data_IF_123967778653
#
_entry.id   IF_123967778653
#
_cell.length_a   1.000
_cell.length_b   1.000
_cell.length_c   1.000
_cell.angle_alpha   90.00
_cell.angle_beta   90.00
_cell.angle_gamma   90.00
#
_symmetry.space_group_name_H-M   'P 1'
#
loop_
_entity.id
_entity.type
_entity.pdbx_description
1 polymer ?
#
# COMPACT_ATOMS: atom_id res chain seq x y z
N UNK A 1 11.99 -8.84 27.50
CA UNK A 1 11.30 -9.70 26.16
C UNK A 1 10.69 -10.96 26.37
N UNK A 2 9.50 -10.80 25.87
CA UNK A 2 8.76 -12.10 26.67
C UNK A 2 9.12 -13.43 25.37
N UNK A 3 9.32 -14.57 26.51
CA UNK A 3 9.56 -15.98 25.89
C UNK A 3 9.49 -16.27 24.34
N UNK A 4 8.07 -15.87 24.21
CA UNK A 4 7.49 -16.19 23.05
C UNK A 4 7.72 -15.34 21.87
N UNK A 5 9.32 -14.48 22.06
CA UNK A 5 9.49 -13.53 20.37
C UNK A 5 10.68 -14.10 20.17
N UNK A 6 11.26 -15.38 20.42
CA UNK A 6 12.89 -15.47 19.55
C UNK A 6 12.99 -17.14 20.10
N UNK A 7 13.50 -17.67 18.87
CA UNK A 7 14.44 -19.09 19.03
C UNK A 7 15.01 -19.00 20.43
N UNK A 8 15.33 -20.37 21.30
CA UNK A 8 16.08 -20.60 22.13
C UNK A 8 17.34 -20.84 21.73
N UNK A 9 18.49 -19.68 22.08
CA UNK A 9 19.66 -19.75 21.98
C UNK A 9 20.81 -20.23 23.13
N UNK A 10 20.54 -21.40 23.89
CA UNK A 10 21.11 -21.98 25.17
C UNK A 10 20.88 -20.67 26.14
N UNK A 11 21.79 -20.72 27.30
CA UNK A 11 22.21 -19.87 27.96
C UNK A 11 23.04 -19.27 28.47
N UNK A 12 22.61 -18.39 28.89
CA UNK A 12 24.14 -17.22 29.00
C UNK A 12 25.10 -17.48 30.04
N UNK A 13 26.08 -16.70 30.44
CA UNK A 13 27.42 -17.25 31.35
C UNK A 13 26.36 -17.25 33.23
N UNK A 14 25.29 -16.92 33.23
CA UNK A 14 25.09 -16.79 34.09
C UNK A 14 23.42 -17.50 34.55
N UNK A 15 23.23 -18.47 33.66
CA UNK A 15 22.46 -19.59 33.27
C UNK A 15 21.01 -18.73 32.70
N UNK A 16 20.92 -17.69 32.38
CA UNK A 16 19.64 -16.92 31.91
C UNK A 16 19.12 -17.55 30.85
N UNK A 17 18.58 -17.87 29.83
CA UNK A 17 18.04 -18.42 28.82
C UNK A 17 18.17 -17.36 27.83
N UNK A 18 18.64 -17.28 26.71
CA UNK A 18 18.80 -16.75 25.82
C UNK A 18 17.92 -17.41 24.42
N UNK A 19 17.71 -15.71 23.73
CA UNK A 19 16.72 -15.60 22.48
C UNK A 19 17.38 -14.65 21.54
N UNK A 20 17.12 -15.33 20.52
CA UNK A 20 17.49 -15.08 19.62
C UNK A 20 16.23 -14.41 18.30
N UNK A 21 15.60 -13.56 17.65
CA UNK A 21 14.65 -13.65 17.02
C UNK A 21 14.80 -14.64 15.98
N UNK A 22 13.68 -14.38 15.57
CA UNK A 22 13.36 -15.96 13.51
C UNK A 22 13.71 -15.07 12.90
N UNK A 23 14.77 -15.16 11.83
CA UNK A 23 15.03 -14.34 10.99
C UNK A 23 14.01 -14.63 9.77
N UNK A 24 12.82 -15.81 9.45
CA UNK A 24 12.34 -15.71 8.77
C UNK A 24 10.56 -15.34 9.35
N UNK A 25 10.44 -14.58 10.33
CA UNK A 25 9.31 -13.86 11.06
C UNK A 25 9.53 -12.35 10.61
N UNK A 26 10.58 -11.94 9.71
CA UNK A 26 10.58 -10.82 9.34
C UNK A 26 10.13 -10.44 7.87
N UNK A 27 9.26 -9.70 6.89
CA UNK A 27 8.45 -9.46 6.03
C UNK A 27 8.98 -8.04 5.31
N UNK A 28 9.87 -8.44 5.05
CA UNK A 28 10.21 -6.94 3.56
C UNK A 28 9.63 -7.02 2.88
N UNK A 29 9.39 -5.71 2.63
CA UNK A 29 8.67 -5.15 1.64
C UNK A 29 8.35 -3.94 1.13
N UNK A 30 8.22 -3.51 0.14
CA UNK A 30 7.83 -1.82 -0.82
C UNK A 30 6.03 -1.67 -0.07
N UNK A 31 6.08 -0.54 0.89
CA UNK A 31 4.52 -0.46 0.90
C UNK A 31 3.79 1.08 -0.38
N UNK A 32 4.73 1.36 -0.67
CA UNK A 32 4.52 2.65 -1.63
C UNK A 32 5.81 2.46 -2.51
N UNK A 33 5.69 2.92 -3.53
CA UNK A 33 6.55 3.34 -4.87
C UNK A 33 6.09 4.35 -5.80
N UNK A 34 6.87 5.18 -5.93
CA UNK A 34 6.51 6.49 -6.41
C UNK A 34 7.84 7.21 -7.54
N UNK A 35 7.34 6.99 -9.07
CA UNK A 35 8.30 7.18 -10.05
C UNK A 35 7.51 8.39 -11.07
N UNK A 36 9.09 8.97 -11.66
CA UNK A 36 8.65 9.82 -12.64
C UNK A 36 8.98 8.95 -13.98
N UNK A 37 8.24 9.42 -14.74
CA UNK A 37 8.01 8.60 -16.24
C UNK A 37 8.81 9.41 -17.36
N UNK A 38 9.75 9.76 -18.57
CA UNK A 38 9.73 10.27 -19.35
C UNK A 38 8.87 9.69 -20.70
N UNK A 39 8.61 10.65 -21.28
CA UNK A 39 7.55 10.26 -22.59
C UNK A 39 7.90 10.44 -23.66
N UNK A 40 8.43 9.62 -24.80
CA UNK A 40 8.92 10.70 -26.40
C UNK A 40 8.17 11.02 -26.79
N UNK A 41 6.60 10.65 -26.93
CA UNK A 41 5.44 11.15 -27.83
C UNK A 41 4.34 11.15 -26.87
N UNK A 42 4.95 12.04 -25.55
CA UNK A 42 3.65 12.91 -24.80
C UNK A 42 2.50 13.74 -25.37
N UNK A 43 2.91 14.78 -25.97
CA UNK A 43 1.84 15.41 -26.74
C UNK A 43 0.97 14.81 -27.52
N UNK A 44 1.83 14.38 -28.71
CA UNK A 44 0.75 13.63 -29.74
C UNK A 44 -0.31 12.03 -28.60
N UNK A 45 0.03 11.99 -28.05
CA UNK A 45 -0.64 11.28 -26.92
C UNK A 45 -1.94 11.94 -26.71
N UNK A 46 -1.30 12.62 -26.29
CA UNK A 46 -2.03 13.91 -25.06
C UNK A 46 -3.38 14.25 -25.88
N UNK A 47 -2.91 14.70 -27.30
CA UNK A 47 -3.61 16.04 -28.26
C UNK A 47 -4.54 14.46 -29.10
N UNK A 48 -4.38 13.12 -29.06
CA UNK A 48 -5.10 11.97 -29.81
C UNK A 48 -6.66 11.51 -29.34
N UNK A 49 -6.62 12.79 -27.88
CA UNK A 49 -7.86 12.31 -27.36
C UNK A 49 -7.90 12.29 -25.77
N UNK A 50 -6.70 11.73 -25.20
CA UNK A 50 -6.73 11.33 -24.06
C UNK A 50 -6.71 12.79 -22.89
N UNK A 51 -6.06 14.16 -23.17
CA UNK A 51 -6.33 15.04 -22.56
C UNK A 51 -7.43 15.41 -22.58
N UNK A 52 -8.11 16.05 -23.70
CA UNK A 52 -10.06 15.96 -23.67
C UNK A 52 -10.88 14.98 -22.29
N UNK A 53 -10.75 13.40 -22.25
CA UNK A 53 -11.25 12.82 -21.68
C UNK A 53 -10.65 13.19 -20.05
N UNK A 54 -9.42 13.59 -19.81
CA UNK A 54 -9.04 13.73 -18.97
C UNK A 54 -9.35 15.17 -18.01
N UNK A 55 -9.64 16.35 -19.02
CA UNK A 55 -10.15 17.61 -18.87
C UNK A 55 -11.83 17.50 -18.07
N UNK A 56 -12.56 16.34 -19.03
CA UNK A 56 -13.86 16.25 -19.48
C UNK A 56 -14.10 15.61 -17.63
N UNK A 57 -13.08 14.82 -17.67
CA UNK A 57 -13.57 13.59 -15.95
C UNK A 57 -13.06 14.73 -15.25
N UNK A 58 -12.18 15.41 -14.98
CA UNK A 58 -11.95 16.28 -13.88
C UNK A 58 -13.03 17.29 -13.36
N UNK A 59 -13.42 17.52 -14.37
CA UNK A 59 -14.64 18.63 -14.52
C UNK A 59 -15.75 18.76 -14.28
N UNK A 60 -16.08 17.15 -14.76
CA UNK A 60 -17.49 16.35 -13.38
C UNK A 60 -17.15 15.93 -12.13
N UNK A 61 -15.63 15.49 -12.11
CA UNK A 61 -15.23 15.00 -10.66
C UNK A 61 -15.79 16.61 -9.86
N UNK A 62 -15.22 17.70 -10.64
CA UNK A 62 -15.54 18.82 -9.28
C UNK A 62 -16.85 19.25 -9.10
N UNK A 63 -17.15 19.77 -10.36
CA UNK A 63 -18.58 20.52 -10.13
C UNK A 63 -19.62 19.76 -9.79
N UNK A 64 -19.98 18.32 -10.53
CA UNK A 64 -21.15 17.53 -10.05
C UNK A 64 -20.68 16.88 -9.09
N UNK A 65 -19.17 16.20 -8.37
CA UNK A 65 -19.08 14.85 -7.69
C UNK A 65 -19.62 13.80 -8.40
N UNK A 66 -19.60 13.55 -9.83
CA UNK A 66 -19.40 12.34 -10.47
C UNK A 66 -18.00 12.09 -11.13
N UNK A 67 -18.29 10.70 -10.93
CA UNK A 67 -16.97 9.70 -11.87
C UNK A 67 -16.67 9.32 -13.14
N UNK A 68 -15.85 9.54 -13.58
CA UNK A 68 -15.45 9.34 -14.95
C UNK A 68 -14.47 8.40 -14.85
N UNK A 69 -14.91 7.39 -15.79
CA UNK A 69 -13.77 5.90 -15.40
C UNK A 69 -13.43 5.68 -16.58
N UNK A 70 -11.66 5.26 -16.80
CA UNK A 70 -11.41 4.96 -17.94
C UNK A 70 -10.81 3.67 -17.35
N UNK A 71 -11.12 2.08 -18.91
CA UNK A 71 -11.12 1.24 -18.60
C UNK A 71 -9.33 0.67 -19.94
N UNK A 72 -8.88 0.22 -19.01
CA UNK A 72 -7.47 -0.45 -19.28
C UNK A 72 -7.32 -2.36 -19.69
N UNK A 73 -7.28 -2.73 -20.64
CA UNK A 73 -7.05 -3.65 -21.03
C UNK A 73 -5.59 -3.98 -21.00
N UNK A 74 -5.17 -5.07 -19.95
CA UNK A 74 -3.77 -5.73 -19.71
C UNK A 74 -3.86 -7.05 -20.45
N UNK A 75 -2.91 -7.31 -21.45
CA UNK A 75 -2.89 -9.32 -21.40
C UNK A 75 -3.01 -10.08 -20.03
N UNK A 76 -2.75 -9.65 -19.07
CA UNK A 76 -2.23 -10.63 -17.82
C UNK A 76 -3.99 -10.73 -17.01
N UNK A 77 -4.77 -10.00 -17.56
CA UNK A 77 -6.08 -9.71 -16.65
C UNK A 77 -7.14 -10.03 -17.54
N UNK A 78 -7.99 -10.83 -17.58
CA UNK A 78 -9.26 -11.05 -17.83
C UNK A 78 -10.14 -10.21 -17.63
N UNK A 79 -10.21 -9.14 -17.30
CA UNK A 79 -11.00 -8.02 -16.85
C UNK A 79 -10.66 -6.44 -16.88
N UNK A 80 -10.74 -5.57 -17.72
CA UNK A 80 -9.88 -4.23 -17.49
C UNK A 80 -9.89 -4.08 -16.08
N UNK A 81 -8.92 -3.66 -15.72
CA UNK A 81 -8.71 -2.20 -14.71
C UNK A 81 -9.18 -1.40 -14.98
N UNK A 82 -10.15 -0.66 -14.24
CA UNK A 82 -10.95 0.71 -13.99
C UNK A 82 -10.26 0.93 -13.22
N UNK A 83 -10.12 3.06 -13.59
CA UNK A 83 -9.54 3.93 -13.48
C UNK A 83 -10.46 5.14 -13.13
N UNK A 84 -10.65 5.42 -12.06
CA UNK A 84 -11.45 7.03 -12.09
C UNK A 84 -10.51 8.14 -12.63
N UNK A 85 -10.93 8.75 -13.30
CA UNK A 85 -10.58 10.30 -13.63
C UNK A 85 -10.64 11.63 -12.40
N UNK A 86 -9.54 12.01 -12.04
CA UNK A 86 -9.70 12.92 -10.89
C UNK A 86 -8.87 14.04 -11.32
N UNK A 87 -8.83 15.22 -10.47
CA UNK A 87 -7.90 16.06 -10.33
C UNK A 87 -6.27 15.97 -9.91
N UNK A 88 -5.29 16.32 -10.39
CA UNK A 88 -3.54 16.22 -10.14
C UNK A 88 -3.23 16.54 -9.27
N UNK A 89 -1.99 16.71 -8.73
CA UNK A 89 -0.84 17.23 -7.81
C UNK A 89 -0.33 18.55 -8.19
N UNK A 90 -1.04 18.99 -8.21
CA UNK A 90 -0.82 21.09 -8.55
C UNK A 90 0.70 21.25 -7.78
N UNK A 91 1.81 22.09 -8.98
CA UNK A 91 1.32 22.60 -9.92
C UNK A 91 1.36 22.15 -10.90
N UNK A 92 2.53 20.64 -10.91
CA UNK A 92 2.99 20.24 -12.55
C UNK A 92 1.89 19.66 -12.90
N UNK A 93 1.81 18.31 -12.50
CA UNK A 93 0.41 17.86 -12.71
C UNK A 93 -1.23 18.08 -12.46
N UNK A 94 -2.06 18.25 -13.60
CA UNK A 94 -2.95 18.83 -13.53
C UNK A 94 -4.33 17.65 -13.44
N UNK A 95 -4.21 16.49 -13.79
CA UNK A 95 -5.09 15.26 -14.13
C UNK A 95 -4.41 14.30 -13.44
N UNK A 96 -5.31 13.49 -13.11
CA UNK A 96 -5.10 12.08 -12.68
C UNK A 96 -5.69 10.94 -12.39
N UNK A 97 -5.27 9.62 -13.69
CA UNK A 97 -6.28 8.65 -13.43
C UNK A 97 -5.61 7.56 -11.93
N UNK A 98 -6.84 7.13 -11.02
CA UNK A 98 -6.54 6.24 -9.73
C UNK A 98 -7.94 4.97 -9.76
N UNK A 99 -7.23 3.98 -9.67
CA UNK A 99 -7.24 3.15 -8.80
C UNK A 99 -6.85 2.86 -7.32
N UNK A 100 -7.38 1.47 -6.22
CA UNK A 100 -6.89 1.64 -5.49
C UNK A 100 -5.57 1.21 -5.48
N UNK A 101 -4.91 0.42 -6.42
CA UNK A 101 -3.56 0.11 -7.07
C UNK A 101 -2.38 1.02 -7.28
N UNK A 102 -2.84 1.91 -8.40
CA UNK A 102 -2.08 2.98 -9.01
C UNK A 102 -2.66 3.82 -9.40
N UNK A 103 -1.67 5.00 -9.21
CA UNK A 103 -2.59 6.54 -9.33
C UNK A 103 -1.25 7.13 -10.69
N UNK A 104 -1.62 7.55 -11.69
CA UNK A 104 -0.92 7.41 -12.69
C UNK A 104 -1.22 9.69 -12.51
N UNK A 105 -0.55 10.19 -12.73
CA UNK A 105 -0.37 11.73 -12.73
C UNK A 105 -0.22 12.41 -13.66
N UNK A 106 -0.59 13.34 -14.67
CA UNK A 106 -0.59 14.03 -15.89
C UNK A 106 -0.21 15.31 -15.91
N UNK A 107 0.84 15.84 -16.46
CA UNK A 107 1.47 17.19 -17.09
C UNK A 107 0.27 17.72 -17.99
N UNK A 108 -0.13 18.68 -17.91
CA UNK A 108 -1.01 19.54 -18.69
C UNK A 108 -0.20 18.76 -20.50
N UNK A 109 0.59 19.58 -20.78
CA UNK A 109 1.93 19.56 -21.77
C UNK A 109 3.31 18.76 -21.28
N UNK A 110 4.20 18.40 -22.14
CA UNK A 110 5.45 18.07 -22.30
C UNK A 110 6.16 19.54 -21.91
N UNK A 111 7.29 19.33 -20.95
CA UNK A 111 8.24 20.38 -20.75
C UNK A 111 9.44 19.82 -20.67
N UNK A 112 10.66 20.60 -21.24
CA UNK A 112 11.53 20.98 -22.04
C UNK A 112 12.47 21.07 -20.91
N UNK A 113 11.84 21.57 -19.07
CA UNK A 113 13.09 21.95 -18.15
C UNK A 113 13.38 20.70 -17.13
N UNK A 114 13.32 19.47 -17.48
CA UNK A 114 13.68 17.80 -16.83
C UNK A 114 12.63 17.68 -16.26
N UNK A 115 12.10 18.54 -15.95
CA UNK A 115 10.73 17.63 -15.43
C UNK A 115 10.10 16.59 -16.32
N UNK A 116 9.33 15.52 -16.12
CA UNK A 116 8.79 14.22 -16.26
C UNK A 116 7.52 14.63 -16.67
N UNK A 117 6.91 14.03 -17.63
CA UNK A 117 5.42 14.62 -17.65
C UNK A 117 4.66 14.09 -16.82
N UNK A 118 4.75 12.43 -16.53
CA UNK A 118 3.92 12.02 -16.15
C UNK A 118 4.85 11.29 -14.80
N UNK A 119 4.04 11.30 -13.51
CA UNK A 119 4.16 10.82 -12.21
C UNK A 119 3.69 9.61 -11.90
N UNK A 120 4.02 8.31 -11.40
CA UNK A 120 3.10 7.29 -11.18
C UNK A 120 3.41 7.09 -10.02
N UNK A 121 2.23 6.44 -8.99
CA UNK A 121 2.03 5.95 -7.34
C UNK A 121 2.17 4.19 -7.47
N UNK A 122 2.72 3.74 -6.93
CA UNK A 122 1.98 1.99 -6.78
C UNK A 122 1.76 2.20 -5.16
N UNK A 123 0.15 1.00 -5.25
CA UNK A 123 0.09 1.76 -3.74
C UNK A 123 0.43 -0.15 -3.19
N UNK A 124 0.11 -0.31 -1.92
CA UNK A 124 0.94 -1.05 -0.86
C UNK A 124 0.35 -2.77 -1.76
N UNK A 125 -0.96 -2.71 -2.06
CA UNK A 125 -2.17 -4.13 -1.84
C UNK A 125 -0.95 -4.73 -3.28
N UNK A 126 -0.71 -4.19 -4.59
CA UNK A 126 -0.20 -4.64 -5.85
C UNK A 126 1.37 -4.77 -5.68
N UNK A 127 1.98 -4.29 -4.98
CA UNK A 127 2.90 -4.17 -4.14
C UNK A 127 3.67 -5.53 -3.22
N UNK A 128 2.67 -5.66 -2.66
CA UNK A 128 2.81 -7.45 -1.68
C UNK A 128 2.00 -8.58 -2.13
N UNK A 129 1.28 -8.04 -3.38
CA UNK A 129 1.05 -9.22 -4.27
C UNK A 129 1.83 -9.19 -5.27
N UNK A 130 2.44 -8.56 -6.27
CA UNK A 130 3.12 -8.92 -7.08
C UNK A 130 5.01 -8.81 -6.71
N UNK A 131 4.66 -7.80 -5.82
CA UNK A 131 6.70 -7.27 -5.69
C UNK A 131 6.29 -6.06 -6.95
N UNK A 132 7.74 -5.21 -6.13
CA UNK A 132 7.97 -4.15 -6.55
C UNK A 132 7.94 -4.51 -8.50
N UNK A 133 9.20 -4.94 -8.68
CA UNK A 133 9.49 -4.96 -10.10
C UNK A 133 8.40 -5.36 -10.74
N UNK A 134 7.32 -6.35 -10.63
CA UNK A 134 6.64 -6.61 -11.61
C UNK A 134 5.38 -5.47 -11.59
N UNK A 135 5.39 -5.27 -10.31
CA UNK A 135 4.36 -3.81 -10.63
C UNK A 135 4.76 -2.40 -10.72
N UNK A 136 5.84 -2.56 -11.09
CA UNK A 136 6.42 -1.86 -12.26
C UNK A 136 6.47 -1.85 -13.42
N UNK A 137 6.63 -2.77 -13.68
CA UNK A 137 6.04 -3.47 -15.07
C UNK A 137 4.84 -3.44 -15.36
N UNK A 138 3.98 -3.72 -14.64
CA UNK A 138 2.42 -4.06 -15.07
C UNK A 138 2.10 -2.27 -14.74
N UNK A 139 2.65 -0.87 -14.26
CA UNK A 139 2.19 0.26 -14.08
C UNK A 139 2.50 0.92 -15.68
N UNK A 140 3.58 0.39 -16.48
CA UNK A 140 4.76 0.20 -17.68
C UNK A 140 3.22 -0.15 -18.49
N UNK A 141 3.54 -1.42 -18.57
CA UNK A 141 2.03 -1.66 -19.14
C UNK A 141 0.89 -1.36 -19.34
N UNK A 142 -0.20 -0.63 -17.98
CA UNK A 142 -0.98 0.39 -18.19
C UNK A 142 -0.53 1.84 -18.95
N UNK A 143 0.68 2.42 -19.05
CA UNK A 143 1.12 3.39 -19.91
C UNK A 143 1.13 3.00 -21.24
N UNK A 144 1.41 2.16 -21.28
CA UNK A 144 1.99 1.71 -22.98
C UNK A 144 0.39 1.59 -23.80
N UNK A 145 -0.52 0.86 -22.60
CA UNK A 145 -2.03 0.78 -23.49
C UNK A 145 -2.53 2.41 -23.99
N UNK A 146 -1.95 3.22 -23.27
CA UNK A 146 -2.83 4.66 -23.67
C UNK A 146 -2.18 4.66 -24.99
N UNK A 147 -1.03 4.17 -25.51
CA UNK A 147 -0.09 4.50 -26.27
C UNK A 147 1.35 5.32 -26.31
N UNK A 148 1.48 5.56 -24.92
CA UNK A 148 2.67 6.27 -24.57
C UNK A 148 4.31 5.55 -25.07
N UNK A 149 5.00 5.90 -25.59
CA UNK A 149 6.30 5.64 -25.88
C UNK A 149 7.10 5.49 -24.65
N UNK A 150 7.06 4.85 -23.48
CA UNK A 150 7.53 5.30 -22.39
C UNK A 150 9.59 5.30 -22.48
N UNK A 151 9.91 6.26 -22.29
CA UNK A 151 11.37 6.53 -21.98
C UNK A 151 12.14 6.15 -20.66
N UNK A 152 13.06 7.38 -20.15
CA UNK A 152 13.73 6.97 -18.65
C UNK A 152 12.69 7.21 -17.68
N UNK A 153 12.75 6.31 -16.66
CA UNK A 153 12.10 6.38 -15.43
C UNK A 153 13.40 7.04 -13.96
N UNK A 154 12.43 7.39 -13.31
CA UNK A 154 13.35 8.12 -12.09
C UNK A 154 12.79 7.94 -10.96
N UNK A 155 13.25 7.61 -9.65
CA UNK A 155 12.41 6.80 -8.17
C UNK A 155 12.37 8.70 -7.94
N UNK A 156 11.24 8.51 -7.61
CA UNK A 156 11.01 10.26 -6.59
C UNK A 156 10.52 9.71 -5.21
N UNK A 157 10.31 8.67 -4.75
CA UNK A 157 9.37 7.80 -3.17
C UNK A 157 10.07 6.46 -3.19
N UNK A 158 10.39 6.13 -2.15
CA UNK A 158 10.22 4.48 -1.96
C UNK A 158 9.93 4.33 -0.70
N UNK A 159 8.89 3.77 -0.05
CA UNK A 159 8.80 3.25 1.59
C UNK A 159 9.43 1.71 1.70
N UNK A 160 10.13 1.53 2.11
CA UNK A 160 10.45 0.16 2.43
C UNK A 160 10.26 0.28 3.76
N UNK A 161 9.38 -1.11 4.20
CA UNK A 161 8.47 -1.70 5.10
C UNK A 161 8.96 -3.05 5.52
N UNK A 162 9.46 -3.43 7.03
CA UNK A 162 9.45 -4.58 7.24
C UNK A 162 8.52 -5.01 8.57
N UNK A 163 7.29 -6.00 8.14
CA UNK A 163 6.14 -6.43 9.17
C UNK A 163 7.06 -7.60 10.18
N UNK A 164 7.15 -7.67 11.73
CA UNK A 164 7.02 -8.49 11.98
C UNK A 164 6.78 -8.61 13.91
N UNK A 165 6.14 -9.62 14.16
CA UNK A 165 6.09 -10.08 15.42
C UNK A 165 7.18 -9.96 16.37
N UNK A 166 8.43 -10.00 16.13
CA UNK A 166 9.64 -10.78 17.20
C UNK A 166 10.37 -9.69 17.75
N UNK A 167 9.33 -8.33 17.98
CA UNK A 167 10.02 -7.09 19.31
C UNK A 167 8.14 -6.27 19.13
N UNK A 168 8.21 -6.24 20.25
CA UNK A 168 7.26 -4.98 20.97
C UNK A 168 8.15 -4.05 21.44
N UNK A 169 7.40 -2.55 20.03
CA UNK A 169 8.57 -1.64 21.43
C UNK A 169 7.80 -0.75 22.01
N UNK A 170 8.26 -0.29 23.30
CA UNK A 170 7.87 0.62 23.95
C UNK A 170 8.90 2.32 24.29
N UNK A 171 7.94 2.71 25.04
CA UNK A 171 8.56 4.19 24.95
C UNK A 171 10.28 4.16 25.27
N UNK A 172 10.36 3.49 26.12
CA UNK A 172 11.61 3.62 26.84
C UNK A 172 12.73 2.94 25.83
N UNK A 173 12.21 1.80 25.38
CA UNK A 173 13.29 1.46 24.07
C UNK A 173 13.61 2.54 23.19
N UNK A 174 12.82 3.47 22.52
CA UNK A 174 13.12 4.97 21.63
C UNK A 174 13.77 6.07 22.32
N UNK A 175 14.67 5.73 23.55
CA UNK A 175 15.61 6.56 24.75
C UNK A 175 16.96 6.11 23.90
N UNK A 176 17.01 5.07 23.82
CA UNK A 176 18.50 4.13 23.19
C UNK A 176 18.66 3.82 21.80
N UNK A 177 17.53 4.75 21.10
CA UNK A 177 18.10 5.27 19.56
C UNK A 177 18.49 6.31 18.76
N UNK A 178 19.40 5.38 18.18
CA UNK A 178 20.45 6.34 17.27
C UNK A 178 20.09 6.77 16.02
N UNK A 179 19.94 8.21 16.23
CA UNK A 179 19.46 8.74 14.59
C UNK A 179 20.80 9.32 14.16
N UNK A 180 20.91 9.99 12.56
CA UNK A 180 21.86 11.08 12.10
C UNK A 180 22.28 12.41 13.29
N UNK A 181 22.62 13.33 13.59
CA UNK A 181 22.35 14.16 14.43
C UNK A 181 23.11 15.47 13.47
N UNK A 182 22.25 15.72 12.14
CA UNK A 182 22.45 16.70 11.68
C UNK A 182 22.34 18.00 12.13
N UNK A 183 23.25 19.02 11.74
CA UNK A 183 22.81 20.70 11.98
C UNK A 183 21.54 21.17 12.22
N UNK A 184 20.59 20.63 11.02
CA UNK A 184 19.51 21.39 10.87
C UNK A 184 18.25 20.84 11.18
N UNK A 185 18.35 20.36 12.81
CA UNK A 185 17.02 19.74 13.69
C UNK A 185 15.97 18.52 12.84
N UNK A 186 16.24 18.32 11.68
CA UNK A 186 15.45 17.52 10.68
C UNK A 186 15.23 16.06 11.65
N UNK A 187 15.67 15.56 11.97
CA UNK A 187 16.01 14.44 12.62
C UNK A 187 15.94 13.74 13.94
N UNK A 188 15.36 15.02 14.85
CA UNK A 188 15.01 14.86 16.29
C UNK A 188 13.78 13.74 16.23
N UNK A 189 12.82 13.01 17.05
CA UNK A 189 11.30 11.89 16.57
C UNK A 189 10.58 13.92 16.51
N UNK A 190 10.08 14.08 15.49
CA UNK A 190 8.78 14.83 15.08
C UNK A 190 7.47 14.35 15.71
N UNK A 191 7.40 13.19 16.16
CA UNK A 191 5.68 13.11 16.26
C UNK A 191 5.88 11.40 17.48
N UNK A 192 5.16 11.69 18.34
CA UNK A 192 5.24 10.23 19.15
C UNK A 192 3.36 10.24 19.49
N UNK A 193 3.26 8.83 19.05
CA UNK A 193 1.48 8.47 19.18
C UNK A 193 1.65 7.53 20.35
N UNK A 194 0.80 8.05 21.18
CA UNK A 194 0.34 7.07 22.41
C UNK A 194 -0.87 6.61 22.18
N UNK A 195 -1.45 4.95 22.23
CA UNK A 195 -2.85 4.85 22.15
C UNK A 195 -3.56 5.75 23.27
N UNK A 196 -4.61 5.81 23.12
CA UNK A 196 -5.64 7.22 23.79
C UNK A 196 -6.43 6.64 24.89
N UNK A 197 -6.77 4.98 24.73
CA UNK A 197 -7.65 4.07 25.72
C UNK A 197 -6.44 3.68 26.63
N UNK A 198 -5.15 2.86 26.36
CA UNK A 198 -4.57 1.99 26.75
C UNK A 198 -2.94 3.25 27.63
N UNK A 199 -2.48 4.43 26.79
CA UNK A 199 -1.84 4.73 27.18
C UNK A 199 -0.33 4.54 26.28
N UNK A 200 -0.30 3.36 25.76
CA UNK A 200 0.99 2.72 25.41
C UNK A 200 1.22 3.13 24.32
N UNK A 201 2.66 2.78 23.79
CA UNK A 201 3.37 3.38 22.69
C UNK A 201 2.76 3.07 21.53
N UNK A 202 2.45 3.48 20.40
CA UNK A 202 1.67 3.11 19.41
C UNK A 202 2.42 3.42 17.83
N UNK A 203 3.11 4.99 18.19
CA UNK A 203 3.70 5.23 16.58
C UNK A 203 4.58 6.19 17.13
N UNK A 204 6.02 6.11 16.79
CA UNK A 204 6.95 7.45 16.56
C UNK A 204 7.60 7.44 15.02
N UNK A 205 7.93 8.62 14.86
CA UNK A 205 8.69 9.30 13.42
C UNK A 205 9.62 9.86 13.80
N UNK A 206 10.79 9.51 13.18
CA UNK A 206 12.00 10.63 13.15
C UNK A 206 12.47 10.79 12.27
N UNK A 207 13.33 11.90 11.72
CA UNK A 207 13.45 12.36 10.38
C UNK A 207 12.38 13.95 9.78
N UNK A 208 12.23 14.25 8.48
CA UNK A 208 11.43 14.92 7.75
C UNK A 208 10.85 14.51 6.95
N UNK A 209 9.59 14.12 6.73
CA UNK A 209 9.05 13.74 6.02
C UNK A 209 9.05 14.35 4.14
N UNK A 210 9.79 15.35 4.02
CA UNK A 210 9.92 16.32 2.94
C UNK A 210 11.74 15.31 2.21
N UNK A 211 12.46 14.06 2.90
CA UNK A 211 13.96 13.69 2.70
C UNK A 211 13.72 12.46 2.77
N UNK A 212 13.33 12.40 3.96
CA UNK A 212 13.86 10.38 4.95
C UNK A 212 13.05 10.70 6.27
N UNK A 213 12.30 9.51 6.44
CA UNK A 213 11.36 9.77 7.68
C UNK A 213 11.67 7.91 7.97
N UNK A 214 11.68 7.53 9.01
CA UNK A 214 11.52 6.40 9.64
C UNK A 214 10.06 6.61 10.51
N UNK A 215 9.67 5.18 10.26
CA UNK A 215 8.30 4.95 11.16
C UNK A 215 8.19 3.94 11.96
N UNK A 216 8.17 4.02 12.80
CA UNK A 216 7.95 2.40 13.97
C UNK A 216 6.54 2.69 14.91
N UNK A 217 5.79 1.30 14.05
CA UNK A 217 4.38 1.83 14.72
C UNK A 217 3.78 0.30 14.43
N UNK A 218 2.74 -0.07 15.47
CA UNK A 218 2.15 -1.29 15.74
C UNK A 218 1.28 -1.37 14.57
N UNK A 219 1.64 -2.32 13.95
CA UNK A 219 0.54 -2.87 12.39
C UNK A 219 -0.04 -3.42 12.78
N UNK A 220 -0.73 -4.02 13.98
CA UNK A 220 -1.84 -4.59 13.73
C UNK A 220 -2.80 -3.90 14.06
N UNK A 221 -2.55 -2.59 15.15
CA UNK A 221 -3.41 -1.47 15.22
C UNK A 221 -3.79 -0.58 13.93
N UNK A 222 -2.65 -0.76 13.29
CA UNK A 222 -3.22 0.14 11.60
C UNK A 222 -4.10 -0.77 10.86
N UNK A 223 -3.62 -2.39 10.82
CA UNK A 223 -4.27 -3.07 9.74
C UNK A 223 -5.70 -3.20 10.19
N UNK A 224 -6.35 -3.17 12.26
CA UNK A 224 -7.72 -3.21 11.74
C UNK A 224 -8.08 -1.92 11.76
N UNK A 225 -7.81 -0.90 12.21
CA UNK A 225 -8.39 0.48 11.40
C UNK A 225 -8.60 1.11 10.22
N UNK A 226 -7.80 -0.05 9.49
CA UNK A 226 -7.69 0.47 7.95
C UNK A 226 -9.01 -0.96 7.47
N UNK A 227 -8.80 -1.61 8.09
CA UNK A 227 -10.08 -3.15 7.59
C UNK A 227 -8.89 -3.87 6.58
N UNK A 228 -7.69 -3.64 6.59
CA UNK A 228 -6.40 -4.39 5.45
C UNK A 228 -6.50 -5.96 5.99
N UNK A 229 -7.76 -6.58 6.06
CA UNK A 229 -7.48 -7.80 6.69
C UNK A 229 -6.99 -9.10 6.29
N UNK A 230 -6.83 -9.02 5.08
CA UNK A 230 -5.46 -9.73 4.48
C UNK A 230 -4.26 -9.52 5.11
N UNK A 231 -3.58 -8.52 5.78
CA UNK A 231 -2.67 -8.83 6.50
C UNK A 231 -2.28 -10.03 7.63
N UNK A 232 -3.65 -9.93 8.58
CA UNK A 232 -4.22 -10.77 9.59
C UNK A 232 -3.56 -12.49 8.93
N UNK A 233 -4.56 -12.84 8.10
CA UNK A 233 -4.46 -13.76 7.56
C UNK A 233 -2.81 -14.37 6.89
N UNK A 234 -1.81 -13.46 6.30
CA UNK A 234 -0.46 -13.30 6.23
C UNK A 234 0.11 -13.94 7.60
N UNK A 235 0.19 -13.46 8.33
CA UNK A 235 0.78 -13.09 9.62
C UNK A 235 0.36 -14.46 10.26
N UNK A 236 -1.08 -15.15 10.05
CA UNK A 236 -1.12 -16.38 10.73
C UNK A 236 -0.58 -17.67 10.08
N UNK A 237 -0.68 -17.05 8.38
CA UNK A 237 0.05 -18.56 7.93
C UNK A 237 1.21 -18.54 8.17
N UNK A 238 2.21 -17.71 8.88
CA UNK A 238 3.68 -17.75 8.68
C UNK A 238 4.14 -17.50 10.77
N UNK A 239 2.82 -18.34 11.16
CA UNK A 239 2.44 -18.06 12.51
C UNK A 239 3.25 -17.31 13.74
N UNK A 240 2.58 -16.07 13.02
CA UNK A 240 3.06 -14.46 13.72
C UNK A 240 2.34 -14.07 14.42
N UNK A 241 2.49 -13.49 15.79
CA UNK A 241 1.48 -13.10 16.77
C UNK A 241 0.82 -11.54 16.51
N UNK A 242 -0.29 -12.03 15.40
CA UNK A 242 -1.10 -11.19 15.08
C UNK A 242 -1.49 -9.89 15.71
N UNK A 243 -1.68 -9.98 17.21
CA UNK A 243 -1.83 -9.56 17.85
C UNK A 243 -0.94 -7.99 18.13
N UNK A 244 0.94 -8.50 17.73
CA UNK A 244 1.81 -7.41 18.15
C UNK A 244 2.52 -7.73 17.07
N UNK A 245 2.01 -7.45 15.74
CA UNK A 245 3.03 -6.71 14.81
C UNK A 245 3.65 -5.54 14.79
N UNK A 246 4.55 -5.24 14.44
CA UNK A 246 5.24 -3.79 14.18
C UNK A 246 5.66 -3.79 12.84
N UNK A 247 5.32 -2.39 12.49
CA UNK A 247 6.32 -2.52 10.67
C UNK A 247 7.45 -1.07 11.26
N UNK A 248 8.74 -1.20 10.54
CA UNK A 248 9.65 -0.26 10.79
C UNK A 248 9.85 -0.28 9.27
N UNK A 249 9.60 0.81 8.95
CA UNK A 249 8.98 1.85 7.76
C UNK A 249 10.28 2.96 7.22
N UNK A 250 10.82 3.07 6.55
CA UNK A 250 11.59 3.98 5.92
C UNK A 250 10.91 4.74 4.44
N UNK A 251 10.83 5.79 4.86
CA UNK A 251 9.92 6.51 3.64
C UNK A 251 10.92 7.37 2.96
N UNK A 252 11.69 6.93 2.06
CA UNK A 252 12.80 7.45 1.37
C UNK A 252 11.90 8.59 -0.11
N UNK A 253 12.76 9.67 0.10
CA UNK A 253 12.06 10.52 -1.25
C UNK A 253 12.94 11.11 -2.25
N UNK A 254 12.87 11.74 -2.97
CA UNK A 254 14.01 11.99 -4.21
C UNK A 254 14.78 12.61 -3.63
N UNK A 255 14.86 13.93 -2.54
CA UNK A 255 15.91 15.01 -1.80
C UNK A 255 16.96 13.92 -1.35
N UNK A 256 16.66 12.78 -0.80
CA UNK A 256 17.45 12.33 -0.15
C UNK A 256 18.48 10.75 -0.92
N UNK A 257 17.75 10.82 -1.84
CA UNK A 257 18.34 10.03 -3.22
C UNK A 257 18.98 10.57 -4.02
N UNK A 258 19.04 11.72 -4.10
CA UNK A 258 20.07 12.28 -5.14
C UNK A 258 21.30 12.40 -3.96
N UNK A 259 21.39 12.34 -3.08
CA UNK A 259 22.51 13.01 -1.49
C UNK A 259 23.26 11.42 -2.01
N UNK A 260 22.90 10.33 -2.62
CA UNK A 260 23.29 8.55 -2.42
C UNK A 260 23.70 8.56 -3.26
N UNK A 261 25.35 8.41 -3.15
CA UNK A 261 26.58 7.79 -3.92
C UNK A 261 26.89 6.74 -3.66
N UNK A 262 27.39 5.51 -4.49
CA UNK A 262 27.77 4.20 -4.48
C UNK A 262 29.29 4.71 -3.96
N UNK A 263 30.09 3.45 -3.81
CA UNK A 263 31.74 3.79 -3.33
C UNK A 263 32.77 4.27 -4.83
N UNK A 264 31.91 4.16 -5.86
CA UNK A 264 32.63 5.09 -7.11
C UNK A 264 32.43 6.57 -7.41
N UNK A 265 30.79 7.03 -6.45
CA UNK A 265 30.92 8.14 -6.49
C UNK A 265 29.38 8.82 -7.35
N UNK A 266 29.00 7.42 -8.22
CA UNK A 266 27.70 7.22 -8.88
C UNK A 266 26.40 7.69 -8.23
N UNK A 267 25.63 8.18 -8.72
CA UNK A 267 24.27 8.27 -8.42
C UNK A 267 23.28 7.38 -9.45
N UNK A 268 23.70 6.45 -8.73
CA UNK A 268 22.61 5.14 -8.70
C UNK A 268 21.57 4.92 -8.48
N UNK A 269 20.68 5.98 -8.12
CA UNK A 269 19.66 6.67 -7.69
C UNK A 269 18.82 7.35 -8.74
N UNK A 270 19.38 7.97 -9.76
CA UNK A 270 19.28 8.71 -10.80
C UNK A 270 18.28 7.94 -12.05
N UNK A 271 18.70 6.79 -12.12
CA UNK A 271 17.83 5.69 -13.25
C UNK A 271 17.47 4.73 -12.67
N UNK A 272 16.08 3.98 -12.62
CA UNK A 272 15.46 2.75 -11.97
C UNK A 272 16.06 1.67 -13.00
N UNK A 273 16.48 1.59 -14.36
CA UNK A 273 16.94 0.39 -14.56
C UNK A 273 18.28 0.05 -13.72
N UNK A 274 19.27 1.29 -13.41
CA UNK A 274 20.62 1.10 -12.96
C UNK A 274 20.33 0.57 -10.93
N UNK A 275 18.80 1.34 -10.83
CA UNK A 275 18.61 0.57 -9.44
C UNK A 275 17.97 -0.82 -9.04
N UNK A 276 17.48 -1.29 -9.97
CA UNK A 276 17.11 -3.00 -10.07
C UNK A 276 18.10 -3.89 -10.58
N UNK A 277 18.99 -3.43 -11.75
CA UNK A 277 19.89 -4.14 -12.10
C UNK A 277 21.54 -4.09 -10.99
N UNK A 278 21.58 -3.32 -10.07
CA UNK A 278 22.72 -3.20 -9.37
C UNK A 278 22.23 -3.76 -7.70
N UNK A 279 21.19 -4.24 -7.32
CA UNK A 279 20.90 -4.20 -6.31
C UNK A 279 20.85 -3.27 -5.52
N UNK A 280 20.58 -2.29 -5.88
CA UNK A 280 20.37 -0.20 -5.55
C UNK A 280 19.32 -0.18 -4.25
N UNK A 281 18.55 -1.54 -4.60
CA UNK A 281 17.54 -1.17 -2.83
C UNK A 281 17.81 -2.12 -1.87
N UNK A 282 18.86 -2.55 -2.15
CA UNK A 282 19.52 -3.63 -1.19
C UNK A 282 20.37 -2.29 -0.08
N UNK A 283 21.17 -1.96 -1.36
CA UNK A 283 22.17 -1.04 -0.62
C UNK A 283 21.34 0.02 -0.29
N UNK A 284 20.45 0.90 -0.20
CA UNK A 284 19.53 1.49 0.26
C UNK A 284 19.29 1.61 1.53
N UNK A 285 19.05 0.63 1.48
CA UNK A 285 18.42 -0.50 2.98
C UNK A 285 19.66 0.05 4.05
N UNK A 286 20.61 -0.83 3.58
CA UNK A 286 22.12 -1.07 4.26
C UNK A 286 22.16 0.47 4.82
N UNK A 287 22.55 1.38 3.70
CA UNK A 287 22.70 2.98 4.37
C UNK A 287 22.00 3.50 4.79
N UNK A 288 20.19 2.72 5.33
CA UNK A 288 19.13 3.39 6.32
C UNK A 288 19.38 2.77 7.61
N UNK A 289 19.49 2.05 7.55
CA UNK A 289 20.17 0.92 8.56
C UNK A 289 21.44 1.34 9.47
N UNK A 290 22.37 1.71 8.43
CA UNK A 290 24.02 2.29 9.18
C UNK A 290 23.21 4.14 9.93
N UNK A 291 22.46 4.42 9.03
CA UNK A 291 22.22 5.77 9.40
C UNK A 291 21.28 5.85 10.92
N UNK A 292 20.60 5.16 11.41
CA UNK A 292 19.74 4.41 12.52
C UNK A 292 19.71 3.35 12.97
N UNK A 293 19.92 3.44 14.64
CA UNK A 293 20.73 1.68 15.10
C UNK A 293 19.86 2.10 16.45
N UNK A 294 19.82 0.62 16.72
CA UNK A 294 18.85 0.24 18.06
C UNK A 294 19.89 -1.07 18.60
N UNK A 295 20.47 -0.85 19.25
CA UNK A 295 20.85 -2.21 20.13
C UNK A 295 20.35 -3.37 20.36
N UNK A 296 19.22 -3.20 19.83
CA UNK A 296 18.47 -4.54 20.02
C UNK A 296 19.01 -5.51 19.35
N UNK A 297 18.28 -7.24 19.65
CA UNK A 297 18.82 -8.48 18.47
C UNK A 297 17.90 -8.28 17.69
N UNK A 298 16.62 -7.44 17.69
CA UNK A 298 15.59 -7.56 16.59
C UNK A 298 16.56 -6.24 15.47
N UNK A 299 16.79 -5.18 16.04
CA UNK A 299 17.36 -4.27 14.98
C UNK A 299 18.22 -5.10 14.22
N UNK A 300 19.34 -5.48 15.30
CA UNK A 300 20.35 -6.44 14.40
C UNK A 300 20.23 -7.58 13.74
N UNK A 301 19.23 -7.90 13.85
CA UNK A 301 18.54 -8.79 13.29
C UNK A 301 18.08 -8.25 11.54
N UNK A 302 17.05 -7.03 11.50
CA UNK A 302 16.76 -6.77 11.00
C UNK A 302 17.43 -6.46 9.51
N UNK A 303 18.98 -5.23 10.03
CA UNK A 303 19.95 -5.07 9.82
C UNK A 303 20.75 -6.34 8.98
N UNK A 304 20.56 -7.30 8.97
CA UNK A 304 21.40 -8.38 8.71
C UNK A 304 20.60 -8.81 7.07
N UNK A 305 19.09 -8.25 7.07
CA UNK A 305 18.82 -8.89 6.50
C UNK A 305 18.09 -8.13 4.87
N UNK A 306 18.93 -7.47 4.63
CA UNK A 306 18.68 -7.13 3.11
C UNK A 306 19.10 -7.22 1.70
N UNK A 307 19.75 -8.31 1.82
CA UNK A 307 20.39 -9.11 0.68
C UNK A 307 19.32 -9.93 0.14
N UNK A 308 19.25 -9.50 -1.38
CA UNK A 308 18.18 -10.22 -2.03
C UNK A 308 16.42 -9.97 -1.75
N UNK A 309 15.80 -9.45 -0.80
CA UNK A 309 15.30 -9.07 -0.21
C UNK A 309 13.87 -8.34 -0.82
N UNK A 310 14.70 -6.89 -1.09
CA UNK A 310 13.46 -6.03 -1.28
C UNK A 310 13.39 -6.46 -3.39
N UNK A 311 14.31 -7.13 -3.48
CA UNK A 311 14.39 -6.52 -5.62
C UNK A 311 13.69 -8.17 -5.95
N UNK A 312 13.34 -9.54 -4.92
CA UNK A 312 12.92 -10.69 -4.93
C UNK A 312 11.52 -10.59 -4.24
N UNK A 313 10.90 -9.93 -3.69
CA UNK A 313 9.45 -10.20 -2.62
C UNK A 313 8.55 -9.85 -4.00
N UNK A 314 8.14 -11.39 -4.06
CA UNK A 314 6.60 -11.47 -4.86
C UNK A 314 5.83 -12.21 -4.12
N UNK A 315 4.65 -11.89 -4.39
CA UNK A 315 3.37 -13.04 -3.88
C UNK A 315 3.36 -13.08 -2.55
N UNK A 316 3.30 -12.46 -1.19
CA UNK A 316 2.69 -12.75 -0.36
C UNK A 316 1.11 -12.35 0.27
N UNK A 317 0.58 -11.42 -0.39
CA UNK A 317 -0.86 -11.70 -1.17
C UNK A 317 -0.68 -12.05 -2.18
N UNK A 318 -2.57 -12.41 -2.40
CA UNK A 318 -3.35 -12.95 -3.37
C UNK A 318 -4.32 -11.98 -3.58
N UNK A 319 -4.78 -11.30 -4.58
CA UNK A 319 -6.29 -10.55 -4.68
C UNK A 319 -7.25 -11.79 -4.75
N UNK A 320 -7.71 -11.83 -3.78
CA UNK A 320 -8.91 -12.58 -3.31
C UNK A 320 -10.08 -11.84 -3.70
N UNK A 321 -10.79 -11.95 -4.61
CA UNK A 321 -12.14 -10.73 -4.16
C UNK A 321 -12.57 -10.93 -2.87
N UNK A 322 -12.83 -9.88 -2.28
CA UNK A 322 -13.19 -9.96 -0.56
C UNK A 322 -14.77 -10.14 -0.75
N UNK A 323 -14.76 -11.09 -0.50
CA UNK A 323 -16.48 -11.84 0.54
C UNK A 323 -15.84 -11.65 2.01
N UNK A 324 -16.51 -10.00 2.40
CA UNK A 324 -16.79 -9.76 3.56
C UNK A 324 -17.56 -10.64 4.23
N UNK A 325 -16.95 -11.68 4.80
CA UNK A 325 -17.63 -12.67 5.22
C UNK A 325 -18.24 -12.32 6.65
N UNK A 326 -17.79 -11.46 7.22
CA UNK A 326 -17.96 -10.64 8.61
C UNK A 326 -19.04 -9.91 8.53
N UNK A 327 -20.56 -10.25 8.97
CA UNK A 327 -21.27 -9.42 8.86
C UNK A 327 -21.98 -8.92 9.66
N UNK A 328 -20.69 -8.41 10.97
CA UNK A 328 -20.75 -7.74 12.10
C UNK A 328 -20.40 -6.09 11.44
N UNK A 329 -19.42 -6.23 10.35
CA UNK A 329 -19.08 -4.54 10.03
C UNK A 329 -20.35 -3.81 9.26
N UNK A 330 -20.82 -4.81 8.27
CA UNK A 330 -22.28 -4.52 7.71
C UNK A 330 -23.62 -4.15 8.64
N UNK A 331 -23.53 -4.52 9.71
CA UNK A 331 -24.54 -4.51 10.33
C UNK A 331 -24.59 -3.00 10.81
N UNK A 332 -23.29 -2.25 11.25
CA UNK A 332 -23.46 -0.90 11.42
C UNK A 332 -23.43 0.41 10.29
N UNK A 333 -23.33 -0.20 8.89
CA UNK A 333 -23.54 0.17 7.89
C UNK A 333 -25.23 0.06 7.93
N UNK A 334 -25.72 -1.22 7.34
CA UNK A 334 -27.48 -1.13 7.58
C UNK A 334 -28.12 -0.44 8.36
N UNK A 335 -27.57 -0.61 10.02
CA UNK A 335 -28.25 0.54 10.72
C UNK A 335 -28.22 1.71 10.20
N UNK A 336 -27.27 2.26 10.24
CA UNK A 336 -27.11 3.59 9.82
C UNK A 336 -27.89 4.00 8.13
N UNK A 337 -27.83 3.32 7.28
CA UNK A 337 -29.11 3.39 6.17
C UNK A 337 -30.57 3.58 6.63
N UNK A 338 -30.66 1.71 7.37
CA UNK A 338 -32.17 2.29 8.26
C UNK A 338 -32.69 3.08 8.99
N UNK A 339 -31.91 3.88 9.47
CA UNK A 339 -32.03 4.83 10.04
C UNK A 339 -32.51 6.26 9.48
N UNK A 340 -31.73 6.43 8.25
CA UNK A 340 -32.16 7.20 7.15
C UNK A 340 -33.40 7.45 6.87
N UNK A 341 -33.94 6.18 6.42
CA UNK A 341 -34.97 5.94 6.22
C UNK A 341 -36.47 5.82 6.97
N UNK A 342 -36.32 6.19 7.89
CA UNK A 342 -37.18 6.51 9.08
C UNK A 342 -36.91 7.86 9.72
N UNK A 343 -36.14 8.88 9.58
CA UNK A 343 -35.45 9.75 10.05
C UNK A 343 -36.61 10.84 10.40
N UNK A 344 -37.52 10.76 9.32
CA UNK A 344 -38.62 12.00 9.18
C UNK A 344 -40.17 11.64 9.68
N UNK A 345 -39.86 10.14 10.25
CA UNK A 345 -41.14 9.77 10.84
C UNK A 345 -41.50 9.99 12.20
N UNK A 346 -42.53 10.01 12.05
CA UNK A 346 -43.25 9.87 13.34
C UNK A 346 -42.98 8.63 14.75
N UNK A 347 -42.53 7.42 14.04
CA UNK A 347 -42.30 6.44 14.61
C UNK A 347 -41.15 6.09 14.14
N UNK A 348 -39.67 5.50 15.06
CA UNK A 348 -38.42 6.03 14.58
C UNK A 348 -37.93 4.41 14.80
N UNK A 349 -38.75 3.49 15.35
CA UNK A 349 -37.93 2.42 15.44
C UNK A 349 -37.61 1.24 14.38
N UNK A 350 -36.88 0.12 14.31
CA UNK A 350 -35.75 -0.44 13.81
C UNK A 350 -36.89 -1.26 12.56
N UNK A 351 -38.31 -1.64 13.28
CA UNK A 351 -39.48 -2.73 12.82
C UNK A 351 -39.83 -1.92 11.64
N UNK A 352 -40.00 -0.69 12.00
CA UNK A 352 -41.26 0.40 10.75
C UNK A 352 -39.88 0.71 9.85
N UNK A 353 -38.24 0.94 10.18
CA UNK A 353 -36.90 0.76 8.99
C UNK A 353 -37.30 -0.22 8.19
N UNK A 354 -37.54 -1.38 8.58
CA UNK A 354 -37.54 -2.98 8.16
C UNK A 354 -38.73 -2.50 7.08
N UNK A 355 -39.55 -2.64 7.27
CA UNK A 355 -41.01 -2.56 6.62
C UNK A 355 -40.66 -1.48 5.26
N UNK A 356 -40.52 -0.60 5.94
CA UNK A 356 -40.34 0.40 5.10
C UNK A 356 -39.66 0.63 3.48
N UNK A 357 -38.10 -0.46 4.32
CA UNK A 357 -37.34 -1.29 3.19
C UNK A 357 -38.08 -2.35 2.41
N UNK A 358 -38.38 -3.07 3.10
CA UNK A 358 -38.87 -4.20 2.50
C UNK A 358 -40.10 -4.08 1.13
N UNK A 359 -41.12 -3.01 1.75
CA UNK A 359 -41.99 -1.95 0.49
C UNK A 359 -41.22 -1.48 -0.51
N UNK A 360 -39.76 -0.88 -0.06
CA UNK A 360 -39.29 -0.25 -1.42
C UNK A 360 -38.48 -1.28 -1.98
N UNK A 361 -37.74 -1.95 -1.64
CA UNK A 361 -37.45 -3.10 -2.23
C UNK A 361 -38.43 -3.88 -3.67
N UNK A 362 -39.12 -4.20 -2.55
CA UNK A 362 -40.51 -4.82 -3.96
C UNK A 362 -40.85 -4.24 -4.95
N UNK A 363 -40.71 -2.84 -4.12
CA UNK A 363 -41.39 -1.90 -5.24
C UNK A 363 -40.20 -1.74 -6.63
N UNK A 364 -38.90 -1.83 -6.00
CA UNK A 364 -37.34 -1.47 -7.06
C UNK A 364 -37.65 -2.88 -7.56
N UNK A 365 -37.60 -4.21 -7.29
CA UNK A 365 -37.64 -5.10 -8.01
C UNK A 365 -38.93 -5.40 -9.32
N UNK A 366 -39.90 -5.07 -8.79
CA UNK A 366 -41.11 -4.90 -9.48
C UNK A 366 -40.65 -4.10 -10.92
N UNK A 367 -39.78 -3.02 -10.60
CA UNK A 367 -39.69 -2.27 -11.65
C UNK A 367 -38.66 -2.07 -12.56
N UNK A 368 -37.43 -2.61 -12.17
CA UNK A 368 -36.26 -3.14 -12.43
C UNK A 368 -36.08 -4.44 -13.18
N UNK A 369 -37.48 -5.28 -13.40
CA UNK A 369 -37.42 -6.49 -13.73
C UNK A 369 -36.45 -7.52 -13.06
N UNK A 370 -36.15 -7.48 -11.53
CA UNK A 370 -35.05 -8.36 -11.15
C UNK A 370 -35.55 -8.95 -9.89
N UNK A 371 -34.97 -9.95 -9.43
CA UNK A 371 -35.13 -10.75 -8.08
C UNK A 371 -34.21 -10.34 -6.80
N UNK A 372 -34.06 -10.05 -5.81
CA UNK A 372 -33.13 -10.40 -4.79
C UNK A 372 -32.32 -11.71 -5.03
N UNK A 373 -33.22 -12.17 -4.67
CA UNK A 373 -33.04 -13.78 -4.61
C UNK A 373 -31.93 -14.28 -6.32
N UNK A 374 -32.15 -13.86 -7.49
CA UNK A 374 -31.60 -13.72 -8.31
C UNK A 374 -30.44 -13.20 -8.66
N UNK A 375 -30.00 -11.99 -7.70
CA UNK A 375 -28.93 -11.01 -7.68
C UNK A 375 -28.26 -11.71 -6.99
N UNK A 376 -28.76 -12.35 -5.89
CA UNK A 376 -27.84 -13.64 -4.78
C UNK A 376 -27.39 -14.51 -5.52
N UNK A 377 -27.94 -15.24 -6.16
CA UNK A 377 -27.83 -16.66 -6.87
C UNK A 377 -26.46 -16.32 -7.83
N UNK A 378 -27.01 -15.07 -8.78
CA UNK A 378 -25.77 -14.75 -9.31
C UNK A 378 -24.45 -14.22 -8.63
N UNK A 379 -24.62 -13.44 -7.88
CA UNK A 379 -23.29 -13.45 -6.87
C UNK A 379 -22.80 -14.35 -6.05
N UNK A 380 -23.72 -15.53 -5.95
CA UNK A 380 -23.24 -17.23 -5.41
C UNK A 380 -22.75 -18.08 -6.82
N UNK A 381 -22.86 -17.50 -7.57
CA UNK A 381 -22.49 -18.67 -9.28
C UNK A 381 -21.14 -17.51 -9.08
N UNK A 382 -20.45 -16.24 -9.77
CA UNK A 382 -19.48 -15.95 -9.73
C UNK A 382 -18.62 -16.18 -8.32
N UNK A 383 -19.22 -16.68 -7.28
CA UNK A 383 -18.00 -17.05 -6.26
C UNK A 383 -17.97 -18.78 -6.21
N UNK A 384 -18.87 -18.90 -6.59
CA UNK A 384 -18.14 -20.08 -7.38
C UNK A 384 -17.86 -21.20 -8.33
N UNK A 385 -17.68 -20.36 -9.49
CA UNK A 385 -16.87 -20.50 -10.29
C UNK A 385 -15.53 -19.93 -10.21
N UNK A 386 -15.34 -18.67 -8.73
CA UNK A 386 -14.29 -18.81 -8.74
C UNK A 386 -13.71 -19.43 -7.51
N UNK A 387 -13.64 -20.29 -6.32
CA UNK A 387 -13.76 -21.32 -6.18
C UNK A 387 -13.09 -22.61 -6.80
N UNK A 388 -13.86 -22.80 -8.12
CA UNK A 388 -13.57 -24.43 -8.97
C UNK A 388 -12.01 -23.95 -9.51
N UNK A 389 -12.52 -22.64 -9.98
CA UNK A 389 -11.09 -21.97 -10.10
C UNK A 389 -9.72 -22.16 -9.60
N UNK A 390 -10.06 -21.20 -8.68
CA UNK A 390 -8.80 -22.04 -7.32
C UNK A 390 -8.21 -23.12 -7.22
N UNK A 391 -9.26 -24.00 -7.68
CA UNK A 391 -8.85 -25.38 -7.44
C UNK A 391 -7.76 -26.31 -8.09
N UNK A 392 -8.76 -25.80 -9.73
CA UNK A 392 -7.75 -26.33 -10.70
C UNK A 392 -6.67 -25.50 -11.28
N UNK A 393 -5.78 -24.86 -10.51
CA UNK A 393 -4.76 -23.68 -10.52
C UNK A 393 -3.87 -24.56 -9.77
N UNK A 394 -4.49 -24.85 -8.74
CA UNK A 394 -3.68 -25.85 -6.91
C UNK A 394 -2.88 -26.98 -7.77
N UNK A 395 -4.03 -27.60 -8.38
CA UNK A 395 -3.48 -28.83 -9.25
C UNK A 395 -2.49 -29.35 -10.32
N UNK A 396 -2.39 -27.84 -10.81
CA UNK A 396 -1.58 -27.38 -12.26
C UNK A 396 -0.43 -26.78 -11.62
N UNK A 397 -0.10 -26.59 -9.91
CA UNK A 397 1.25 -26.02 -9.83
C UNK A 397 1.95 -27.00 -8.68
N UNK A 398 1.47 -28.34 -8.59
CA UNK A 398 1.97 -29.47 -8.04
C UNK A 398 2.67 -30.16 -9.11
#
# INVERSE_FOLDING_TARGET
MPPSYSKKDGKDRKGNQKFRPDPNKFLFNIDTFWYNVDILNYDEVMESGLLEELENGRQLHMDYNEEKTVEVRLPSYENPLVFVVKGGQKPLYQFSLRNDDIGIYFSRRYRHDGQYPIKVQINQFLLWDKGLINAFAESLSVLMSFGFAVGKAKMNRIDFAVHSDQWQWLLDDLRTFEYPRNFKDDNKPDFYRLDPCTGEFETVYFGNRTRLQLRIYNKTKEVMKKGKMYFLDLYNSLDMDTENIWNVEFEVRRDFLKECEDEEGLKIFDDLEEVFNRDGLDKLWTMLMEKFYHKSAFWTQLSKGAAGKFARTTGYLIRTKDVDSNFDREVAQIRGRLMTAVVNDENCDIETAIKKFLIKNRQYEERKGKSFKEDVEKKKMLLHDYEINKTIKKETLD
#
